data_IF_662753830352
#
_entry.id   IF_662753830352
#
_cell.length_a   1.000
_cell.length_b   1.000
_cell.length_c   1.000
_cell.angle_alpha   90.00
_cell.angle_beta   90.00
_cell.angle_gamma   90.00
#
_symmetry.space_group_name_H-M   'P 1'
#
loop_
_entity.id
_entity.type
_entity.pdbx_description
1 polymer ?
#
# COMPACT_ATOMS: atom_id res chain seq x y z
N UNK A 1 41.54 -65.90 -4.79
CA UNK A 1 42.11 -64.47 -5.84
C UNK A 1 40.60 -64.19 -6.43
N UNK A 2 39.61 -63.59 -5.55
CA UNK A 2 38.35 -62.68 -6.64
C UNK A 2 37.67 -61.79 -5.93
N UNK A 3 38.20 -60.26 -6.35
CA UNK A 3 37.79 -59.31 -5.97
C UNK A 3 36.17 -58.97 -6.63
N UNK A 4 35.04 -59.03 -5.76
CA UNK A 4 34.27 -58.04 -6.09
C UNK A 4 34.20 -56.76 -6.42
N UNK A 5 34.11 -56.25 -7.35
CA UNK A 5 34.02 -54.88 -7.41
C UNK A 5 32.78 -54.08 -7.08
N UNK A 6 33.30 -53.08 -6.15
CA UNK A 6 31.83 -52.41 -5.81
C UNK A 6 31.39 -50.88 -6.87
N UNK A 7 30.07 -51.57 -7.46
CA UNK A 7 29.72 -50.53 -8.54
C UNK A 7 29.16 -49.27 -7.99
N UNK A 8 29.72 -48.05 -8.10
CA UNK A 8 29.41 -46.70 -7.79
C UNK A 8 28.26 -46.46 -8.63
N UNK A 9 26.79 -46.52 -8.27
CA UNK A 9 25.48 -45.50 -8.47
C UNK A 9 25.35 -44.51 -8.41
N UNK A 10 26.22 -43.14 -8.79
CA UNK A 10 25.88 -42.24 -8.42
C UNK A 10 24.47 -41.65 -8.88
N UNK A 11 23.57 -41.43 -8.31
CA UNK A 11 21.80 -40.79 -8.44
C UNK A 11 22.74 -39.44 -8.48
N UNK A 12 22.41 -38.68 -9.80
CA UNK A 12 22.81 -37.27 -10.25
C UNK A 12 20.91 -36.83 -9.71
N UNK A 13 21.35 -36.30 -8.40
CA UNK A 13 19.74 -35.51 -8.03
C UNK A 13 19.72 -34.01 -9.05
N UNK A 14 18.88 -34.52 -10.02
CA UNK A 14 18.53 -33.06 -10.77
C UNK A 14 18.07 -32.27 -10.08
N UNK A 15 18.14 -31.08 -9.99
CA UNK A 15 17.67 -29.65 -8.97
C UNK A 15 16.50 -29.51 -9.75
N UNK A 16 15.44 -29.89 -9.65
CA UNK A 16 14.31 -29.10 -10.04
C UNK A 16 14.34 -27.45 -9.71
N UNK A 17 13.96 -26.77 -10.91
CA UNK A 17 15.00 -25.34 -10.62
C UNK A 17 13.34 -25.06 -9.31
N UNK A 18 14.09 -24.32 -7.96
CA UNK A 18 13.06 -23.73 -7.38
C UNK A 18 12.45 -22.91 -8.15
N UNK A 19 11.28 -22.78 -8.50
CA UNK A 19 10.46 -21.60 -9.00
C UNK A 19 10.33 -21.03 -7.30
N UNK A 20 11.71 -19.79 -7.55
CA UNK A 20 11.63 -18.38 -6.58
C UNK A 20 9.99 -18.62 -6.36
N UNK A 21 9.64 -18.44 -5.13
CA UNK A 21 8.09 -17.77 -5.15
C UNK A 21 8.83 -16.12 -5.00
N UNK A 22 8.52 -15.45 -6.33
CA UNK A 22 8.75 -13.82 -6.36
C UNK A 22 7.34 -13.43 -5.27
N UNK A 23 7.80 -12.95 -4.56
CA UNK A 23 7.47 -12.32 -3.82
C UNK A 23 7.48 -10.82 -4.48
N UNK A 24 5.41 -11.42 -5.04
CA UNK A 24 4.41 -9.92 -5.51
C UNK A 24 5.10 -8.49 -4.56
N UNK A 25 5.27 -8.59 -3.47
CA UNK A 25 5.22 -7.19 -2.60
C UNK A 25 6.60 -6.45 -3.30
N UNK A 26 7.93 -7.58 -2.97
CA UNK A 26 9.40 -6.93 -2.92
C UNK A 26 9.36 -6.74 -4.93
N UNK A 27 8.50 -7.17 -5.91
CA UNK A 27 8.52 -6.87 -7.41
C UNK A 27 7.61 -5.79 -7.35
N UNK A 28 6.49 -5.50 -6.86
CA UNK A 28 5.81 -3.47 -6.59
C UNK A 28 6.88 -3.07 -6.43
N UNK A 29 7.46 -3.33 -5.12
CA UNK A 29 8.47 -1.46 -4.48
C UNK A 29 9.38 -1.82 -5.31
N UNK A 30 10.36 -2.54 -6.32
CA UNK A 30 11.02 -2.34 -6.97
C UNK A 30 10.23 -1.59 -7.84
N UNK A 31 9.40 -1.99 -9.13
CA UNK A 31 8.77 -0.91 -9.90
C UNK A 31 8.30 0.32 -9.23
N UNK A 32 7.89 0.41 -8.48
CA UNK A 32 7.70 1.81 -7.69
C UNK A 32 9.05 2.61 -7.80
N UNK A 33 10.42 1.82 -7.36
CA UNK A 33 11.62 2.64 -7.47
C UNK A 33 11.92 2.97 -9.06
N UNK A 34 11.92 1.78 -9.93
CA UNK A 34 12.23 2.55 -10.83
C UNK A 34 11.50 3.56 -11.81
N UNK A 35 10.08 3.64 -10.93
CA UNK A 35 9.05 4.75 -11.37
C UNK A 35 9.40 6.22 -11.11
N UNK A 36 10.16 6.34 -9.66
CA UNK A 36 10.19 6.89 -8.79
C UNK A 36 11.10 8.42 -9.94
N UNK A 37 12.20 8.12 -10.35
CA UNK A 37 12.92 9.04 -11.15
C UNK A 37 11.78 9.73 -12.40
N UNK A 38 11.32 9.36 -12.69
CA UNK A 38 10.05 9.68 -13.59
C UNK A 38 9.21 10.93 -12.58
N UNK A 39 8.90 10.61 -11.42
CA UNK A 39 8.00 11.62 -11.05
C UNK A 39 8.81 12.54 -10.27
N UNK A 40 10.38 12.78 -10.01
CA UNK A 40 11.26 13.52 -9.98
C UNK A 40 11.35 14.42 -10.70
N UNK A 41 11.67 13.84 -12.35
CA UNK A 41 11.73 15.07 -13.21
C UNK A 41 10.41 15.65 -13.60
N UNK A 42 9.30 15.43 -12.95
CA UNK A 42 8.02 15.78 -13.44
C UNK A 42 7.87 15.52 -14.68
N UNK A 43 8.06 13.50 -15.76
CA UNK A 43 7.76 12.85 -16.21
C UNK A 43 6.74 12.13 -16.54
N UNK A 44 5.42 12.47 -17.01
CA UNK A 44 4.25 11.73 -17.32
C UNK A 44 4.72 9.71 -17.46
N UNK A 45 4.45 9.28 -16.60
CA UNK A 45 4.69 7.62 -16.46
C UNK A 45 3.19 7.26 -16.92
N UNK A 46 3.37 6.70 -18.51
CA UNK A 46 2.16 6.28 -19.47
C UNK A 46 2.14 4.72 -19.18
N UNK A 47 1.61 4.08 -19.93
CA UNK A 47 1.04 2.83 -20.05
C UNK A 47 2.35 2.38 -20.67
N UNK A 48 3.06 2.80 -21.47
CA UNK A 48 4.13 2.44 -22.11
C UNK A 48 5.55 2.33 -21.16
N UNK A 49 5.74 3.05 -20.32
CA UNK A 49 6.59 3.53 -18.99
C UNK A 49 6.51 2.48 -17.55
N UNK A 50 5.04 2.09 -17.45
CA UNK A 50 4.40 1.59 -16.42
C UNK A 50 4.65 0.36 -16.98
N UNK A 51 4.48 -0.10 -18.15
CA UNK A 51 4.62 -1.75 -18.45
C UNK A 51 6.12 -1.65 -18.04
N UNK A 52 7.37 -1.06 -18.44
CA UNK A 52 8.46 -1.20 -18.85
C UNK A 52 9.36 -1.69 -17.31
N UNK A 53 8.90 -0.89 -16.12
CA UNK A 53 9.20 -0.99 -15.04
C UNK A 53 8.41 -2.23 -14.66
N UNK A 54 7.24 -2.86 -14.95
CA UNK A 54 6.71 -3.58 -14.35
C UNK A 54 7.58 -5.14 -15.23
N UNK A 55 7.79 -5.39 -16.39
CA UNK A 55 8.36 -6.29 -16.55
C UNK A 55 9.78 -6.47 -16.44
N UNK A 56 10.45 -4.97 -15.90
CA UNK A 56 11.56 -5.14 -15.31
C UNK A 56 11.55 -5.94 -14.24
N UNK A 57 10.62 -5.29 -13.42
CA UNK A 57 10.50 -5.86 -11.71
C UNK A 57 10.00 -7.36 -11.56
N UNK A 58 9.59 -7.90 -12.64
CA UNK A 58 8.52 -9.14 -12.53
C UNK A 58 9.29 -10.18 -13.13
N UNK A 59 10.30 -9.52 -14.49
CA UNK A 59 11.07 -10.22 -15.37
C UNK A 59 10.28 -10.75 -16.06
N UNK A 60 8.84 -10.56 -16.47
CA UNK A 60 8.13 -11.15 -17.38
C UNK A 60 6.83 -9.91 -17.69
N UNK A 61 6.28 -10.24 -18.68
CA UNK A 61 5.38 -9.63 -19.64
C UNK A 61 3.49 -9.95 -18.87
N UNK A 62 3.26 -8.62 -19.17
CA UNK A 62 1.55 -8.47 -18.86
C UNK A 62 0.86 -10.07 -19.17
N UNK A 63 1.55 -10.56 -20.86
CA UNK A 63 0.60 -11.52 -21.26
C UNK A 63 0.57 -13.16 -20.70
N UNK A 64 1.90 -12.92 -19.65
CA UNK A 64 2.48 -14.41 -19.02
C UNK A 64 1.38 -14.78 -17.57
N UNK A 65 0.44 -13.42 -17.64
CA UNK A 65 -0.12 -13.20 -16.26
C UNK A 65 0.61 -13.53 -15.16
N UNK A 66 2.01 -12.82 -14.87
CA UNK A 66 3.04 -12.59 -13.97
C UNK A 66 2.83 -11.60 -12.85
N UNK A 67 2.20 -10.56 -13.67
CA UNK A 67 1.43 -9.47 -12.83
C UNK A 67 -0.22 -8.93 -13.84
N UNK A 68 -0.31 -8.11 -13.14
CA UNK A 68 -1.77 -7.08 -14.07
C UNK A 68 -1.69 -5.89 -13.92
N UNK A 69 -2.59 -4.94 -14.45
CA UNK A 69 -2.30 -3.76 -14.53
C UNK A 69 -2.97 -3.15 -13.26
N UNK A 70 -3.56 -3.79 -11.97
CA UNK A 70 -4.20 -3.43 -11.22
C UNK A 70 -2.49 -3.65 -10.04
N UNK A 71 -1.96 -4.20 -10.53
CA UNK A 71 -0.57 -4.70 -9.08
C UNK A 71 0.21 -3.61 -9.80
N UNK A 72 0.17 -2.85 -11.30
CA UNK A 72 1.21 -2.21 -11.68
C UNK A 72 0.03 -0.89 -11.33
N UNK A 73 -0.63 -0.56 -10.94
CA UNK A 73 -1.16 0.64 -10.36
C UNK A 73 -0.89 0.94 -9.15
N UNK A 74 -0.71 -0.32 -7.90
CA UNK A 74 -0.12 -0.26 -6.86
C UNK A 74 1.43 0.23 -6.74
N UNK A 75 2.07 -0.37 -8.01
CA UNK A 75 3.23 0.45 -8.24
C UNK A 75 3.34 1.79 -8.21
N UNK A 76 2.11 2.50 -8.90
CA UNK A 76 2.33 3.87 -9.40
C UNK A 76 1.98 4.97 -7.62
N UNK A 77 1.12 3.79 -6.67
CA UNK A 77 0.77 4.65 -5.89
C UNK A 77 2.26 4.30 -4.67
N UNK A 78 2.75 3.15 -4.80
CA UNK A 78 4.07 3.09 -4.00
C UNK A 78 5.12 4.18 -4.68
N UNK A 79 5.02 4.31 -5.93
CA UNK A 79 5.60 5.42 -6.17
C UNK A 79 5.99 7.18 -5.92
N UNK A 80 4.45 7.34 -5.37
CA UNK A 80 4.03 8.57 -5.35
C UNK A 80 4.41 8.35 -3.46
N UNK A 81 4.22 7.70 -2.97
CA UNK A 81 4.87 7.19 -1.31
C UNK A 81 6.26 7.30 -1.12
N UNK A 82 7.09 6.90 -1.98
CA UNK A 82 8.75 7.27 -2.06
C UNK A 82 8.36 8.32 -2.35
N UNK A 83 8.21 9.09 -3.58
CA UNK A 83 8.19 10.44 -3.78
C UNK A 83 8.21 11.86 -2.52
N UNK A 84 6.88 11.22 -1.69
CA UNK A 84 6.40 11.88 -0.86
C UNK A 84 7.48 11.98 0.52
N UNK A 85 8.00 10.06 0.67
CA UNK A 85 9.24 10.72 1.76
C UNK A 85 10.11 11.26 1.39
N UNK A 86 10.30 11.24 0.17
CA UNK A 86 11.75 12.15 0.17
C UNK A 86 11.46 13.46 0.07
N UNK A 87 10.67 13.88 -0.54
CA UNK A 87 10.10 15.36 -1.16
C UNK A 87 9.41 16.43 -0.22
N UNK A 88 8.39 15.43 0.93
CA UNK A 88 6.83 16.11 0.77
C UNK A 88 7.13 16.68 2.00
N UNK A 89 8.14 16.52 2.98
CA UNK A 89 8.27 17.74 4.29
C UNK A 89 8.95 19.18 3.74
N UNK A 90 9.57 19.03 2.85
CA UNK A 90 10.36 20.40 1.57
C UNK A 90 9.03 20.79 1.08
N UNK A 91 7.96 20.22 0.45
CA UNK A 91 7.18 20.48 -0.37
C UNK A 91 5.92 21.17 0.85
N UNK A 92 5.97 20.50 1.86
CA UNK A 92 4.52 21.20 2.99
C UNK A 92 5.02 22.26 3.60
N UNK A 93 6.67 22.34 3.93
CA UNK A 93 7.54 23.65 4.23
C UNK A 93 6.92 24.71 3.48
N UNK A 94 7.43 24.51 2.16
CA UNK A 94 6.86 25.72 1.23
C UNK A 94 5.95 26.28 1.23
N UNK A 95 5.11 25.32 0.88
CA UNK A 95 3.74 25.29 0.37
C UNK A 95 3.26 26.45 2.09
N UNK A 96 3.32 25.90 3.09
CA UNK A 96 3.08 26.61 4.04
C UNK A 96 1.71 26.49 4.71
N UNK A 97 0.71 25.46 3.87
CA UNK A 97 -0.71 25.15 4.38
C UNK A 97 -1.06 24.01 3.48
N UNK A 98 -1.97 22.48 3.77
CA UNK A 98 -2.38 21.93 2.99
C UNK A 98 -3.03 22.36 1.87
N UNK A 99 -3.75 23.45 1.80
CA UNK A 99 -4.46 24.13 0.94
C UNK A 99 -3.51 24.36 -0.37
N UNK A 100 -2.26 25.35 -0.15
CA UNK A 100 -1.27 25.41 -1.24
C UNK A 100 -0.32 24.16 -1.22
N UNK A 101 -0.35 23.14 -1.08
CA UNK A 101 0.19 21.68 -1.24
C UNK A 101 -0.63 20.80 -2.50
N UNK A 102 -2.13 21.20 -1.95
CA UNK A 102 -2.89 20.21 -2.71
C UNK A 102 -3.08 20.43 -4.68
N UNK A 103 -2.35 21.90 -5.03
CA UNK A 103 -1.79 21.47 -6.90
C UNK A 103 -0.74 20.99 -6.70
N UNK A 104 0.24 21.19 -5.94
CA UNK A 104 1.30 20.43 -6.07
C UNK A 104 0.87 19.03 -6.06
N UNK A 105 0.41 18.18 -5.11
CA UNK A 105 -0.17 16.90 -5.40
C UNK A 105 -1.24 16.75 -6.36
N UNK A 106 -1.94 17.19 -7.02
CA UNK A 106 -2.51 17.29 -8.12
C UNK A 106 -1.69 17.44 -9.30
N UNK A 107 -0.74 17.96 -9.52
CA UNK A 107 0.30 18.16 -10.58
C UNK A 107 0.98 16.69 -10.42
N UNK A 108 1.27 15.88 -9.60
CA UNK A 108 2.21 14.84 -9.39
C UNK A 108 1.31 13.87 -10.05
N UNK A 109 -0.03 13.50 -9.34
CA UNK A 109 -1.30 12.64 -9.46
C UNK A 109 -1.85 12.81 -10.96
N UNK A 110 -1.25 13.80 -11.56
CA UNK A 110 -1.79 14.52 -12.98
C UNK A 110 -0.49 13.56 -13.73
N UNK A 111 0.37 12.78 -13.54
CA UNK A 111 1.29 12.14 -13.81
C UNK A 111 1.27 10.72 -14.18
N UNK A 112 0.39 10.27 -13.32
CA UNK A 112 0.16 8.56 -13.17
C UNK A 112 -1.34 8.20 -14.23
N UNK A 113 -1.18 7.19 -14.66
CA UNK A 113 -1.98 6.41 -15.32
C UNK A 113 -3.26 6.34 -14.93
N UNK A 114 -4.65 6.87 -15.85
CA UNK A 114 -5.61 7.53 -14.96
C UNK A 114 -6.22 6.03 -15.33
N UNK A 115 -6.76 5.29 -13.63
CA UNK A 115 -7.35 4.04 -13.65
C UNK A 115 -8.37 3.62 -14.47
N UNK A 116 -8.15 3.54 -15.37
CA UNK A 116 -9.23 3.14 -17.07
C UNK A 116 -9.87 1.71 -16.82
N UNK A 117 -8.85 0.78 -16.46
CA UNK A 117 -9.14 -0.41 -16.26
C UNK A 117 -9.83 -0.84 -15.20
N UNK A 118 -11.18 -1.16 -14.97
CA UNK A 118 -11.93 -1.94 -13.96
C UNK A 118 -11.61 -2.84 -13.98
N UNK A 119 -10.92 -4.13 -13.05
CA UNK A 119 -11.14 -5.49 -13.08
C UNK A 119 -12.42 -5.87 -12.63
N UNK A 120 -12.82 -6.88 -12.50
CA UNK A 120 -14.20 -7.70 -12.18
C UNK A 120 -13.30 -7.82 -10.35
N UNK A 121 -12.03 -7.76 -9.66
CA UNK A 121 -12.22 -7.96 -8.75
C UNK A 121 -11.93 -6.79 -7.66
N UNK A 122 -11.90 -5.65 -8.43
CA UNK A 122 -11.51 -4.43 -8.08
C UNK A 122 -12.87 -3.62 -8.16
N UNK A 123 -14.07 -4.32 -9.17
CA UNK A 123 -15.57 -4.09 -9.03
C UNK A 123 -16.52 -4.86 -7.99
N UNK A 124 -15.65 -5.90 -7.30
CA UNK A 124 -15.99 -7.08 -6.54
C UNK A 124 -15.48 -6.15 -4.94
N UNK A 125 -14.35 -6.24 -4.91
CA UNK A 125 -13.92 -5.67 -3.67
C UNK A 125 -14.03 -4.30 -2.95
N UNK A 126 -14.52 -3.00 -4.46
CA UNK A 126 -14.64 -2.15 -4.28
C UNK A 126 -13.41 -1.18 -3.81
N UNK A 127 -12.04 -2.01 -4.19
CA UNK A 127 -10.82 -1.55 -3.87
C UNK A 127 -10.38 0.25 -4.09
N UNK A 128 -10.95 1.27 -3.96
CA UNK A 128 -10.32 2.23 -4.91
C UNK A 128 -9.78 2.81 -3.70
N UNK A 129 -8.45 2.98 -4.23
CA UNK A 129 -7.41 4.07 -3.44
C UNK A 129 -7.57 4.93 -3.35
N UNK A 130 -7.46 5.55 -2.03
CA UNK A 130 -7.48 7.21 -1.93
C UNK A 130 -6.77 8.13 -2.92
N UNK A 131 -6.90 9.19 -3.70
CA UNK A 131 -6.01 9.64 -4.46
C UNK A 131 -5.46 10.86 -3.88
N UNK A 132 -4.28 10.94 -3.82
CA UNK A 132 -3.58 11.80 -2.77
C UNK A 132 -3.78 13.30 -2.52
N UNK A 133 -4.44 13.75 -3.40
CA UNK A 133 -5.06 15.48 -3.45
C UNK A 133 -6.25 14.96 -2.18
N UNK A 134 -7.07 13.98 -1.72
CA UNK A 134 -8.27 13.78 -1.01
C UNK A 134 -7.53 13.27 0.23
N UNK A 135 -6.48 12.59 0.16
CA UNK A 135 -5.56 11.73 1.31
C UNK A 135 -5.15 13.32 1.98
N UNK A 136 -4.46 14.37 0.95
CA UNK A 136 -4.60 15.54 1.65
C UNK A 136 -5.58 16.36 2.84
N UNK A 137 -6.32 16.55 2.14
CA UNK A 137 -7.73 16.68 2.71
C UNK A 137 -7.88 16.10 4.11
N UNK A 138 -7.93 15.28 4.03
CA UNK A 138 -8.73 13.74 5.09
C UNK A 138 -7.62 13.94 6.36
N UNK A 139 -5.57 14.08 5.79
CA UNK A 139 -4.89 14.26 6.86
C UNK A 139 -5.25 16.11 7.29
N UNK A 140 -5.39 17.00 6.66
CA UNK A 140 -5.74 18.24 7.09
C UNK A 140 -7.04 18.33 8.17
N UNK A 141 -7.84 17.49 7.54
CA UNK A 141 -9.15 17.81 8.64
C UNK A 141 -8.81 16.71 9.88
N UNK A 142 -7.95 15.96 9.69
CA UNK A 142 -7.52 15.34 10.93
C UNK A 142 -6.92 15.57 12.48
N UNK A 143 -6.19 16.97 11.89
CA UNK A 143 -5.39 17.70 12.27
C UNK A 143 -4.02 16.81 12.61
N UNK A 144 -3.62 16.35 12.47
CA UNK A 144 -1.87 15.55 12.87
C UNK A 144 -1.29 16.31 13.48
N UNK A 145 -0.47 16.18 14.46
CA UNK A 145 0.36 17.00 14.73
C UNK A 145 1.63 15.56 15.01
N UNK A 146 2.83 16.13 15.65
CA UNK A 146 4.05 15.42 16.14
C UNK A 146 3.61 14.30 17.65
N UNK A 147 2.53 14.59 18.54
CA UNK A 147 2.12 14.50 19.11
C UNK A 147 1.35 13.28 18.76
N UNK A 148 1.08 13.13 18.03
CA UNK A 148 -0.39 12.07 17.32
C UNK A 148 0.21 10.82 17.26
N UNK A 149 -0.86 9.21 17.46
CA UNK A 149 -0.37 8.15 17.43
C UNK A 149 -1.76 7.87 16.07
N UNK A 150 -1.19 7.77 15.01
CA UNK A 150 -2.31 7.48 13.97
C UNK A 150 -2.17 6.34 13.48
N UNK A 151 -3.36 5.65 13.64
CA UNK A 151 -3.83 4.53 12.95
C UNK A 151 -4.94 4.81 11.51
N UNK A 152 -4.02 3.85 10.81
CA UNK A 152 -4.65 3.37 9.08
C UNK A 152 -4.57 1.87 9.15
N UNK A 153 -6.53 1.44 9.78
CA UNK A 153 -6.41 0.30 9.57
C UNK A 153 -6.39 -0.38 8.52
N UNK A 154 -6.91 -0.04 7.65
CA UNK A 154 -6.64 -0.66 5.86
C UNK A 154 -6.01 0.17 5.21
N UNK A 155 -4.48 0.07 5.16
CA UNK A 155 -3.51 1.08 4.69
C UNK A 155 -3.17 0.78 3.47
N UNK A 156 -3.78 0.13 2.62
CA UNK A 156 -3.66 -0.16 0.89
C UNK A 156 -1.98 0.13 0.79
N UNK A 157 -1.61 0.98 -0.34
CA UNK A 157 -0.29 1.31 -0.36
C UNK A 157 0.14 2.43 0.58
N UNK A 158 -0.15 2.58 1.46
CA UNK A 158 0.17 3.52 2.03
C UNK A 158 -0.20 5.44 2.15
N UNK A 159 -0.78 5.71 1.40
CA UNK A 159 -0.82 6.81 0.72
C UNK A 159 -1.28 7.84 1.94
N UNK A 160 -2.18 7.61 3.02
CA UNK A 160 -2.27 7.99 3.94
C UNK A 160 -1.44 8.10 4.94
N UNK A 161 -1.08 7.07 5.20
CA UNK A 161 -0.01 6.70 6.11
C UNK A 161 1.26 8.18 5.92
N UNK A 162 1.64 8.13 4.76
CA UNK A 162 2.75 8.73 4.40
C UNK A 162 2.71 10.34 4.74
N UNK A 163 1.13 10.47 4.37
CA UNK A 163 0.90 12.08 4.71
C UNK A 163 0.43 12.88 6.30
N UNK A 164 -0.03 11.39 6.83
CA UNK A 164 0.18 11.34 8.23
C UNK A 164 1.79 11.77 8.96
N UNK A 165 2.41 10.56 8.43
CA UNK A 165 4.01 11.08 9.06
C UNK A 165 4.72 12.05 8.43
N UNK A 166 4.26 12.78 7.20
CA UNK A 166 5.01 14.46 6.74
C UNK A 166 4.17 15.11 8.04
N UNK A 167 3.28 14.94 8.46
CA UNK A 167 2.55 16.02 9.40
C UNK A 167 3.25 15.43 10.65
N UNK A 168 4.06 14.65 11.00
CA UNK A 168 4.75 14.03 11.82
C UNK A 168 4.19 13.09 12.91
N UNK A 169 2.99 12.75 12.69
CA UNK A 169 2.43 11.48 13.29
C UNK A 169 3.24 10.49 13.15
N UNK A 170 3.41 9.28 14.45
CA UNK A 170 4.24 8.55 14.78
C UNK A 170 2.52 7.12 13.99
N UNK A 171 2.86 6.11 13.38
CA UNK A 171 1.98 5.20 12.30
C UNK A 171 1.75 3.63 13.32
N UNK A 172 0.53 3.64 13.18
CA UNK A 172 -0.25 2.08 13.50
C UNK A 172 -0.67 1.84 12.18
N UNK A 173 0.51 0.91 11.05
CA UNK A 173 -0.35 0.26 10.06
C UNK A 173 -1.15 -1.39 10.04
N UNK A 174 -2.25 -1.09 9.55
CA UNK A 174 -2.71 -2.26 9.14
C UNK A 174 -3.40 -2.64 7.53
N UNK A 175 -2.96 -4.11 6.91
CA UNK A 175 -3.68 -4.14 5.82
C UNK A 175 -3.35 -5.85 5.60
N UNK A 176 -4.96 -6.07 5.16
CA UNK A 176 -5.23 -7.15 5.29
C UNK A 176 -4.91 -7.91 4.01
N UNK A 177 -4.65 -7.30 3.04
CA UNK A 177 -4.00 -7.91 1.90
C UNK A 177 -2.53 -8.63 1.93
N UNK A 178 -1.95 -9.65 1.75
CA UNK A 178 -0.70 -9.73 1.95
C UNK A 178 0.02 -9.13 1.15
N UNK A 179 0.14 -8.91 0.00
CA UNK A 179 0.69 -8.38 -1.03
C UNK A 179 0.94 -7.26 -0.45
N UNK A 180 0.10 -6.08 -0.40
CA UNK A 180 -0.14 -4.83 0.43
C UNK A 180 0.43 -4.62 1.65
N UNK A 181 0.44 -5.64 2.70
CA UNK A 181 1.08 -5.36 3.67
C UNK A 181 2.70 -5.72 3.44
N UNK A 182 2.63 -6.65 2.55
CA UNK A 182 4.61 -7.15 2.17
C UNK A 182 4.88 -5.65 1.72
N UNK A 183 4.38 -4.98 0.98
CA UNK A 183 5.00 -3.29 0.14
C UNK A 183 4.94 -2.91 1.48
N UNK A 184 3.72 -2.49 1.74
CA UNK A 184 4.13 -0.95 3.22
C UNK A 184 5.36 -1.62 4.13
N UNK A 185 5.74 -2.97 4.61
CA UNK A 185 6.63 -3.14 4.89
C UNK A 185 8.24 -2.91 4.16
N UNK A 186 7.76 -2.70 3.35
CA UNK A 186 8.97 -2.68 2.30
C UNK A 186 8.94 -0.78 2.13
N UNK A 187 7.84 -0.05 2.25
CA UNK A 187 7.81 0.94 2.13
C UNK A 187 8.07 1.97 3.43
N UNK A 188 7.53 1.31 4.59
CA UNK A 188 7.90 1.79 6.00
C UNK A 188 8.38 1.02 6.72
N UNK A 189 10.12 0.68 6.54
CA UNK A 189 10.32 -0.88 7.06
C UNK A 189 11.00 -0.42 9.12
N UNK A 190 10.34 0.51 8.85
CA UNK A 190 10.81 0.68 10.99
C UNK A 190 9.02 0.99 11.44
N UNK A 191 8.68 0.23 10.66
CA UNK A 191 7.06 -0.06 11.17
C UNK A 191 6.68 -1.18 11.28
N UNK A 192 5.91 -2.09 12.01
CA UNK A 192 5.42 -3.08 11.51
C UNK A 192 3.80 -3.00 11.15
N UNK A 193 3.66 -3.83 9.99
CA UNK A 193 2.09 -4.15 10.03
C UNK A 193 1.85 -5.33 10.39
N UNK A 194 -0.04 -5.10 10.54
CA UNK A 194 -0.40 -5.68 11.48
C UNK A 194 -1.53 -6.35 10.12
N UNK A 195 -2.40 -7.52 10.03
CA UNK A 195 -3.15 -8.20 9.06
C UNK A 195 -4.38 -8.38 9.89
N UNK A 196 -5.11 -7.76 10.48
CA UNK A 196 -6.08 -7.95 10.74
C UNK A 196 -7.22 -7.30 9.74
N UNK A 197 -8.77 -7.83 10.61
CA UNK A 197 -9.74 -7.86 9.66
C UNK A 197 -9.96 -6.13 10.36
N UNK A 198 -10.65 -5.16 9.43
CA UNK A 198 -10.31 -3.72 10.53
C UNK A 198 -11.76 -3.74 10.64
N UNK A 199 -12.60 -4.40 10.70
CA UNK A 199 -13.92 -4.87 10.96
C UNK A 199 -14.11 -4.76 12.61
N UNK A 200 -12.79 -5.36 12.87
CA UNK A 200 -12.57 -5.96 14.08
C UNK A 200 -11.34 -5.78 14.41
N UNK A 201 -10.84 -4.24 14.11
CA UNK A 201 -9.48 -4.27 14.03
C UNK A 201 -9.06 -3.67 15.82
N UNK A 202 -10.36 -3.13 16.71
CA UNK A 202 -10.64 -3.04 17.97
C UNK A 202 -9.97 -4.34 18.99
N UNK A 203 -10.92 -5.47 18.46
CA UNK A 203 -10.65 -6.70 19.15
C UNK A 203 -9.42 -7.45 18.78
N UNK A 204 -8.59 -7.47 17.34
CA UNK A 204 -6.99 -7.85 17.61
C UNK A 204 -5.82 -7.03 17.75
N UNK A 205 -6.17 -5.66 17.68
CA UNK A 205 -4.99 -4.73 17.58
C UNK A 205 -4.57 -4.78 19.52
N UNK A 206 -2.80 -4.87 19.85
CA UNK A 206 -2.65 -4.93 21.12
C UNK A 206 -3.43 -4.24 21.65
N UNK A 207 -4.24 -4.18 22.88
CA UNK A 207 -5.04 -3.00 23.48
C UNK A 207 -3.98 -2.02 24.47
N UNK A 208 -2.64 -2.40 24.05
CA UNK A 208 -1.60 -0.98 24.48
C UNK A 208 -1.22 -0.20 23.27
N UNK A 209 -2.05 -0.57 22.23
CA UNK A 209 -2.35 0.60 20.71
C UNK A 209 -3.01 1.14 20.92
N UNK A 210 -3.30 2.70 21.66
CA UNK A 210 -4.53 3.46 21.70
C UNK A 210 -3.82 4.38 20.79
N UNK A 211 -4.28 4.53 19.72
CA UNK A 211 -4.46 5.68 18.58
C UNK A 211 -5.28 7.06 18.85
N UNK A 212 -4.45 8.11 18.67
CA UNK A 212 -5.26 9.91 19.32
C UNK A 212 -5.88 10.28 17.70
N UNK A 213 -5.68 9.29 16.51
CA UNK A 213 -6.42 9.87 15.31
C UNK A 213 -6.28 8.56 14.40
N UNK A 214 -7.62 8.45 13.77
CA UNK A 214 -7.45 7.35 12.63
C UNK A 214 -7.54 8.15 11.66
N UNK A 215 -7.18 7.66 10.55
CA UNK A 215 -6.72 8.22 9.45
C UNK A 215 -7.57 7.06 8.12
N UNK A 216 -9.00 6.70 7.95
CA UNK A 216 -8.94 5.35 7.13
C UNK A 216 -9.98 6.05 5.68
N UNK A 217 -9.97 4.95 4.95
CA UNK A 217 -10.51 4.96 3.59
C UNK A 217 -11.59 3.65 3.33
N UNK A 218 -12.66 3.87 4.29
CA UNK A 218 -13.05 2.18 4.25
C UNK A 218 -13.90 1.71 3.69
N UNK A 219 -13.70 0.05 2.89
CA UNK A 219 -14.21 -0.25 1.66
C UNK A 219 -16.17 0.13 1.76
N UNK A 220 -16.35 0.61 0.85
CA UNK A 220 -17.89 1.55 0.48
C UNK A 220 -18.90 0.22 0.81
N UNK A 221 -18.56 -1.11 0.38
CA UNK A 221 -19.99 -1.87 0.55
C UNK A 221 -19.22 -3.32 0.20
N UNK A 222 -18.18 -4.41 1.10
CA UNK A 222 -16.98 -5.06 1.22
C UNK A 222 -16.88 -5.55 2.31
N UNK A 223 -17.49 -7.25 2.75
CA UNK A 223 -16.41 -7.42 3.86
C UNK A 223 -15.84 -8.68 3.36
N UNK A 224 -14.54 -8.61 4.02
CA UNK A 224 -13.36 -10.04 4.09
C UNK A 224 -14.80 -11.12 4.53
N UNK A 225 -14.66 -12.15 3.26
CA UNK A 225 -15.31 -13.35 2.90
C UNK A 225 -16.57 -13.39 3.27
N UNK A 226 -17.49 -12.38 2.63
CA UNK A 226 -19.28 -12.27 1.97
C UNK A 226 -18.95 -11.49 0.76
N UNK A 227 -19.76 -12.90 0.10
CA UNK A 227 -20.31 -12.53 -1.31
C UNK A 227 -21.38 -11.76 -1.30
N UNK A 228 -21.53 -10.14 -1.48
CA UNK A 228 -22.58 -9.35 -1.51
C UNK A 228 -22.72 -7.82 -1.05
N UNK A 229 -23.50 -6.48 -1.46
CA UNK A 229 -23.16 -5.53 -0.72
C UNK A 229 -24.26 -5.70 0.41
N UNK A 230 -23.23 -5.37 1.22
CA UNK A 230 -23.59 -5.27 2.51
C UNK A 230 -23.59 -3.53 3.35
N UNK A 231 -24.87 -2.89 3.45
CA UNK A 231 -24.60 -1.63 3.36
C UNK A 231 -24.13 -1.07 4.58
N UNK A 232 -23.60 -2.04 5.69
CA UNK A 232 -23.25 -1.80 6.94
C UNK A 232 -21.49 -2.04 6.80
N UNK A 233 -20.92 -2.75 5.90
CA UNK A 233 -19.62 -2.60 5.78
C UNK A 233 -18.42 -1.17 6.65
N UNK A 234 -18.56 -0.43 5.94
CA UNK A 234 -18.04 0.57 5.72
C UNK A 234 -18.44 1.07 7.25
N UNK A 235 -19.70 0.97 8.02
CA UNK A 235 -20.34 1.11 9.56
C UNK A 235 -19.61 0.35 10.21
N UNK A 236 -19.18 -0.66 10.25
CA UNK A 236 -18.47 -1.92 11.06
C UNK A 236 -17.25 -1.08 11.09
N UNK A 237 -16.07 -1.20 9.93
CA UNK A 237 -14.56 -0.68 10.42
C UNK A 237 -15.07 0.42 11.02
N UNK A 238 -15.90 1.25 10.44
CA UNK A 238 -15.43 3.16 11.43
C UNK A 238 -16.29 2.40 12.96
N UNK A 239 -16.86 1.93 13.00
CA UNK A 239 -17.54 1.45 14.75
C UNK A 239 -16.26 0.94 15.44
N UNK A 240 -15.54 -0.22 14.74
CA UNK A 240 -13.80 -0.56 15.36
C UNK A 240 -13.15 0.25 15.35
N UNK A 241 -13.09 0.99 14.40
CA UNK A 241 -11.83 2.30 14.51
C UNK A 241 -12.38 3.17 15.22
N UNK A 242 -13.54 3.41 16.04
CA UNK A 242 -13.87 4.34 16.78
C UNK A 242 -13.62 3.53 18.03
N UNK A 243 -14.21 2.42 18.26
CA UNK A 243 -14.16 1.94 19.48
C UNK A 243 -12.62 1.79 20.34
N UNK A 244 -11.80 1.52 19.46
CA UNK A 244 -10.31 1.68 19.70
C UNK A 244 -9.42 3.15 19.96
N UNK A 245 -10.39 4.10 19.65
CA UNK A 245 -9.53 5.19 19.64
C UNK A 245 -9.45 6.03 20.82
N UNK A 246 -8.59 6.69 21.10
CA UNK A 246 -8.34 7.42 22.39
C UNK A 246 -9.81 8.30 22.85
N UNK A 247 -9.57 8.57 23.81
CA UNK A 247 -10.75 9.83 24.56
C UNK A 247 -10.17 11.34 23.75
N UNK A 248 -11.42 11.87 23.33
CA UNK A 248 -11.24 13.19 22.78
C UNK A 248 -10.01 13.05 21.28
N UNK A 249 -9.88 11.61 20.66
CA UNK A 249 -9.41 11.35 19.61
C UNK A 249 -10.37 12.07 18.43
N UNK A 250 -9.51 11.45 17.72
CA UNK A 250 -10.30 12.16 15.83
C UNK A 250 -10.14 11.16 15.11
N UNK A 251 -11.51 10.82 14.29
CA UNK A 251 -11.33 9.92 13.12
C UNK A 251 -11.91 10.77 11.88
N UNK A 252 -11.01 10.16 11.06
CA UNK A 252 -11.14 10.90 9.23
C UNK A 252 -11.69 9.97 8.60
N UNK A 253 -12.49 9.35 7.47
CA UNK A 253 -13.03 8.55 6.80
C UNK A 253 -13.55 8.75 5.45
#
# INVERSE_FOLDING_TARGET
MTTVSASAAALAATSLPLVLVTDPAARIAEAARLLLPHLERGQRIDAGVLRTAMETAFGASDATGAWDWKTAYDACEAATALFLRKYGKALSRKAGSPAAMLPMLAKIAGLLPTHTRRSAESETFQQFSTPIPLGLAAAAAASVTAADCVLEPSAGTGLLAILAEIAGGSLVLNELAETRAGLLSHLFPAIPVSRFDAAQIDDHLDAAVVPSVVLMNPPFSAMANVSGRLADAACRHVASALARLADGGRLVA
#
